data_IF_163502610892
#
_entry.id   IF_163502610892
#
_cell.length_a   1.000
_cell.length_b   1.000
_cell.length_c   1.000
_cell.angle_alpha   90.00
_cell.angle_beta   90.00
_cell.angle_gamma   90.00
#
_symmetry.space_group_name_H-M   'P 1'
#
loop_
_entity.id
_entity.type
_entity.pdbx_description
1 polymer ?
#
# COMPACT_ATOMS: atom_id res chain seq x y z
N UNK A 1 28.35 0.88 -28.52
CA UNK A 1 28.21 1.03 -26.46
C UNK A 1 27.68 1.92 -26.04
N UNK A 2 26.20 1.85 -25.24
CA UNK A 2 25.28 2.70 -24.72
C UNK A 2 24.56 2.92 -24.96
N UNK A 3 23.11 2.88 -24.27
CA UNK A 3 21.87 2.78 -23.83
C UNK A 3 21.82 2.09 -22.86
N UNK A 4 22.32 2.02 -21.61
CA UNK A 4 21.90 1.38 -20.49
C UNK A 4 20.46 2.03 -20.09
N UNK A 5 19.41 2.03 -20.65
CA UNK A 5 17.92 2.37 -19.80
C UNK A 5 17.95 1.56 -18.69
N UNK A 6 17.40 2.40 -17.48
CA UNK A 6 17.14 1.85 -16.43
C UNK A 6 16.01 1.37 -16.63
N UNK A 7 15.83 -0.22 -16.74
CA UNK A 7 14.65 -1.28 -16.76
C UNK A 7 13.65 -0.48 -15.75
N UNK A 8 12.15 -0.57 -15.95
CA UNK A 8 11.18 0.73 -15.06
C UNK A 8 10.73 -0.27 -14.26
N UNK A 9 10.82 -0.35 -13.30
CA UNK A 9 9.84 -1.24 -12.70
C UNK A 9 8.92 -0.64 -12.17
N UNK A 10 7.85 -1.27 -11.69
CA UNK A 10 6.58 -0.82 -12.19
C UNK A 10 5.80 -2.03 -10.54
N UNK A 11 5.87 -1.13 -8.99
CA UNK A 11 4.93 -1.89 -8.14
C UNK A 11 3.27 -1.62 -8.45
N UNK A 12 2.48 -2.74 -7.98
CA UNK A 12 0.99 -2.19 -8.15
C UNK A 12 0.64 -3.00 -6.53
N UNK A 13 0.09 -1.72 -6.15
CA UNK A 13 -0.35 -2.46 -4.26
C UNK A 13 -1.85 -2.51 -4.73
N UNK A 14 -2.75 -3.69 -4.29
CA UNK A 14 -3.61 -4.36 -4.47
C UNK A 14 -4.57 -3.40 -3.07
N UNK A 15 -4.95 -2.92 -3.26
CA UNK A 15 -5.49 -2.10 -1.87
C UNK A 15 -6.85 -2.34 -1.89
N UNK A 16 -7.43 -3.05 -2.56
CA UNK A 16 -9.24 -3.61 -2.33
C UNK A 16 -9.43 -4.50 -2.01
N UNK A 17 -10.64 -5.93 -2.15
CA UNK A 17 -11.08 -6.93 -2.54
C UNK A 17 -12.80 -6.80 -2.71
N UNK A 18 -13.37 -7.94 -2.87
CA UNK A 18 -14.84 -8.03 -2.99
C UNK A 18 -15.79 -7.64 -1.63
N UNK A 19 -15.25 -7.50 -0.59
CA UNK A 19 -15.40 -6.11 0.75
C UNK A 19 -14.89 -5.21 1.23
N UNK A 20 -15.82 -4.12 1.45
CA UNK A 20 -15.39 -2.96 2.06
C UNK A 20 -14.28 -2.79 3.28
N UNK A 21 -13.49 -3.89 3.78
CA UNK A 21 -13.42 -4.29 4.97
C UNK A 21 -13.75 -4.39 6.38
N UNK A 22 -15.47 -5.06 6.06
CA UNK A 22 -15.79 -4.80 7.08
C UNK A 22 -16.04 -5.21 8.19
N UNK A 23 -14.86 -6.35 8.34
CA UNK A 23 -14.43 -7.01 9.53
C UNK A 23 -13.36 -6.42 10.23
N UNK A 24 -12.87 -4.58 9.77
CA UNK A 24 -11.78 -4.20 10.30
C UNK A 24 -12.84 -2.94 11.12
N UNK A 25 -14.01 -3.04 11.13
CA UNK A 25 -14.97 -2.00 12.15
C UNK A 25 -15.13 -2.89 13.41
N UNK A 26 -14.81 -1.77 14.54
CA UNK A 26 -15.58 -0.30 14.03
C UNK A 26 -14.14 0.62 13.85
N UNK A 27 -12.78 0.05 13.73
CA UNK A 27 -11.46 0.99 13.56
C UNK A 27 -11.66 1.59 12.06
N UNK A 28 -12.48 1.18 10.85
CA UNK A 28 -12.33 1.41 9.77
C UNK A 28 -13.96 2.34 9.51
N UNK A 29 -14.59 2.82 10.15
CA UNK A 29 -15.56 3.86 10.14
C UNK A 29 -15.43 4.70 9.57
N UNK A 30 -14.20 5.75 9.54
CA UNK A 30 -14.44 6.88 9.22
C UNK A 30 -12.55 6.77 8.46
N UNK A 31 -12.05 6.12 8.44
CA UNK A 31 -10.91 5.68 8.05
C UNK A 31 -10.81 4.29 7.29
N UNK A 32 -10.63 4.26 5.52
CA UNK A 32 -10.39 2.94 5.09
C UNK A 32 -8.90 2.55 5.35
N UNK A 33 -9.41 1.11 5.83
CA UNK A 33 -7.94 0.44 6.11
C UNK A 33 -6.80 0.51 5.71
N UNK A 34 -6.64 1.11 4.64
CA UNK A 34 -5.15 0.63 3.76
C UNK A 34 -4.86 2.13 4.61
N UNK A 35 -5.13 2.82 4.86
CA UNK A 35 -4.86 4.35 5.54
C UNK A 35 -4.86 4.04 7.54
N UNK A 36 -5.37 3.32 7.81
CA UNK A 36 -5.21 2.91 9.13
C UNK A 36 -3.80 2.82 9.47
N UNK A 37 -3.46 3.87 11.11
CA UNK A 37 -2.01 3.79 11.06
C UNK A 37 -1.86 2.50 12.08
N UNK A 38 -0.73 2.40 11.72
CA UNK A 38 0.29 1.19 12.06
C UNK A 38 1.88 1.06 12.57
N UNK A 39 2.19 1.63 14.03
CA UNK A 39 3.58 1.73 13.85
C UNK A 39 3.51 2.72 13.71
N UNK A 40 2.90 3.72 13.84
CA UNK A 40 3.09 5.21 13.51
C UNK A 40 3.07 6.08 12.15
N UNK A 41 2.64 4.83 10.97
CA UNK A 41 3.08 5.01 10.15
C UNK A 41 1.35 4.37 8.96
N UNK A 42 0.76 5.01 8.25
CA UNK A 42 -0.39 4.18 7.62
C UNK A 42 -0.08 2.93 7.16
N UNK A 43 -1.41 1.73 7.18
CA UNK A 43 -0.43 0.40 6.77
C UNK A 43 -0.05 0.36 5.32
N UNK A 44 -0.79 1.10 4.54
CA UNK A 44 0.06 1.21 2.61
C UNK A 44 1.47 1.54 2.90
N UNK A 45 2.11 2.58 4.14
CA UNK A 45 3.35 2.88 4.05
C UNK A 45 4.71 1.68 4.27
N UNK A 46 3.95 0.17 4.73
CA UNK A 46 5.39 -0.59 4.77
C UNK A 46 5.14 -1.78 3.35
N UNK A 47 4.22 -1.72 2.86
CA UNK A 47 4.68 -2.59 1.45
C UNK A 47 5.42 -1.33 0.35
N UNK A 48 4.44 0.37 0.32
CA UNK A 48 5.62 1.41 -0.42
C UNK A 48 6.98 0.80 0.19
N UNK A 49 7.11 1.21 1.02
CA UNK A 49 9.08 1.07 1.61
C UNK A 49 9.61 0.16 1.08
N UNK A 50 8.46 -1.07 1.15
CA UNK A 50 9.16 -2.15 1.08
C UNK A 50 9.57 -2.34 -0.70
N UNK A 51 8.98 -1.70 -1.53
CA UNK A 51 9.26 -1.36 -3.11
C UNK A 51 10.73 -0.71 -3.52
N UNK A 52 10.55 0.42 -2.90
CA UNK A 52 11.75 0.94 -2.34
C UNK A 52 13.43 0.38 -2.85
N UNK A 53 13.79 0.77 -4.05
CA UNK A 53 15.24 0.38 -4.44
C UNK A 53 15.53 1.22 -3.65
#
# INVERSE_FOLDING_TARGET
>A
MGSSEDDKVVAVIMVGGPTKGTRFRPLSLNIPKPLFPLGGQPMVHHPISACKR
#
